data_IF_867456744882
#
_entry.id   IF_867456744882
#
_cell.length_a   1.000
_cell.length_b   1.000
_cell.length_c   1.000
_cell.angle_alpha   90.00
_cell.angle_beta   90.00
_cell.angle_gamma   90.00
#
_symmetry.space_group_name_H-M   'P 1'
#
loop_
_entity.id
_entity.type
_entity.pdbx_description
1 polymer ?
#
# COMPACT_ATOMS: atom_id res chain seq x y z
N UNK A 1 -1.96 -12.18 13.48
CA UNK A 1 -1.36 -13.35 14.14
C UNK A 1 -1.91 -13.74 15.66
N UNK A 2 -1.69 -15.53 15.36
CA UNK A 2 -2.55 -16.50 16.31
C UNK A 2 -1.77 -16.03 17.81
N UNK A 3 -2.79 -15.83 18.48
CA UNK A 3 -2.27 -15.70 20.14
C UNK A 3 -2.85 -17.03 20.39
N UNK A 4 -1.59 -17.90 20.99
CA UNK A 4 -2.30 -19.68 21.61
C UNK A 4 -2.73 -19.29 22.91
N UNK A 5 -2.42 -18.53 23.20
CA UNK A 5 -2.65 -18.41 24.73
C UNK A 5 -4.54 -18.04 25.07
N UNK A 6 -4.70 -17.18 23.95
CA UNK A 6 -6.23 -16.57 23.93
C UNK A 6 -6.97 -17.68 22.71
N UNK A 7 -6.35 -18.21 22.04
CA UNK A 7 -7.04 -19.12 20.66
C UNK A 7 -7.57 -18.04 19.84
N UNK A 8 -6.96 -16.88 19.76
CA UNK A 8 -7.51 -15.94 19.10
C UNK A 8 -6.34 -15.46 17.70
N UNK A 9 -6.62 -15.22 16.96
CA UNK A 9 -6.28 -14.28 15.48
C UNK A 9 -5.87 -12.37 16.06
N UNK A 10 -5.30 -11.94 15.63
CA UNK A 10 -4.98 -10.47 16.17
C UNK A 10 -6.01 -9.98 14.88
N UNK A 11 -6.46 -8.72 15.03
CA UNK A 11 -7.14 -8.44 14.52
C UNK A 11 -6.55 -7.56 13.24
N UNK A 12 -5.10 -7.87 12.90
CA UNK A 12 -4.27 -7.77 11.92
C UNK A 12 -3.54 -8.89 11.60
N UNK A 13 -4.68 -9.74 10.84
CA UNK A 13 -4.22 -10.79 9.96
C UNK A 13 -3.84 -10.39 8.69
N UNK A 14 -2.69 -9.70 8.37
CA UNK A 14 -2.07 -9.40 7.20
C UNK A 14 -1.84 -10.45 6.47
N UNK A 15 -2.41 -10.53 5.60
CA UNK A 15 -2.57 -11.99 4.28
C UNK A 15 -0.50 -12.33 4.20
N UNK A 16 0.29 -11.82 5.09
CA UNK A 16 1.74 -11.88 4.80
C UNK A 16 2.49 -13.30 4.37
N UNK A 17 1.54 -14.26 4.84
CA UNK A 17 1.37 -15.82 4.68
C UNK A 17 1.45 -15.88 2.93
N UNK A 18 0.85 -15.30 2.53
CA UNK A 18 0.24 -15.27 0.83
C UNK A 18 1.92 -14.97 0.19
N UNK A 19 2.41 -13.51 0.42
CA UNK A 19 3.53 -13.20 -0.36
C UNK A 19 4.49 -13.84 0.17
N UNK A 20 5.06 -14.50 1.19
CA UNK A 20 5.65 -15.67 1.86
C UNK A 20 5.69 -16.25 1.02
N UNK A 21 4.91 -17.27 1.08
CA UNK A 21 4.76 -18.49 0.25
C UNK A 21 5.22 -18.26 -1.49
N UNK A 22 4.57 -17.18 -2.19
CA UNK A 22 5.44 -16.74 -3.43
C UNK A 22 6.55 -16.20 -3.22
N UNK A 23 7.51 -15.86 -2.42
CA UNK A 23 8.70 -15.58 -1.92
C UNK A 23 9.71 -16.80 -1.85
N UNK A 24 8.84 -18.20 -0.99
CA UNK A 24 9.51 -19.32 -0.63
C UNK A 24 9.42 -19.92 -2.29
N UNK A 25 8.43 -20.16 -2.78
CA UNK A 25 8.30 -20.89 -3.87
C UNK A 25 9.24 -20.21 -4.99
N UNK A 26 9.48 -19.16 -5.30
CA UNK A 26 10.85 -18.11 -6.23
C UNK A 26 11.87 -18.38 -5.84
N UNK A 27 12.89 -18.91 -4.43
CA UNK A 27 13.46 -19.29 -4.08
C UNK A 27 13.79 -20.88 -4.29
N UNK A 28 12.62 -21.53 -3.61
CA UNK A 28 13.07 -22.92 -3.60
C UNK A 28 12.46 -24.06 -4.53
N UNK A 29 11.79 -23.33 -5.49
CA UNK A 29 10.89 -23.95 -6.97
C UNK A 29 9.33 -25.16 -6.14
N UNK A 30 9.79 -24.96 -4.56
CA UNK A 30 9.14 -26.32 -4.07
C UNK A 30 7.33 -25.49 -4.32
N UNK A 31 6.37 -26.13 -5.33
CA UNK A 31 5.02 -25.41 -5.53
C UNK A 31 4.31 -25.75 -4.53
N UNK A 32 4.60 -26.87 -3.51
CA UNK A 32 3.81 -26.67 -2.12
C UNK A 32 3.24 -25.29 -0.99
N UNK A 33 4.89 -24.25 -1.31
CA UNK A 33 4.45 -23.23 -0.94
C UNK A 33 3.59 -22.31 -2.09
N UNK A 34 3.48 -22.37 -3.27
CA UNK A 34 2.55 -21.82 -3.90
C UNK A 34 1.13 -21.86 -3.80
N UNK A 35 1.09 -23.43 -3.45
CA UNK A 35 -0.17 -24.05 -3.24
C UNK A 35 -1.04 -23.30 -2.62
N UNK A 36 0.05 -23.25 -1.00
CA UNK A 36 -0.74 -22.43 -0.10
C UNK A 36 -1.15 -20.99 -0.33
N UNK A 37 -0.31 -20.23 -0.94
CA UNK A 37 -0.76 -18.94 -1.73
C UNK A 37 -2.01 -18.85 -2.30
N UNK A 38 -2.24 -19.86 -3.48
CA UNK A 38 -3.43 -19.79 -4.10
C UNK A 38 -4.60 -20.39 -3.13
N UNK A 39 -4.30 -21.40 -1.99
CA UNK A 39 -5.58 -21.27 -1.58
C UNK A 39 -5.90 -20.36 -0.27
N UNK A 40 -5.08 -19.29 -0.20
CA UNK A 40 -5.25 -18.12 0.43
C UNK A 40 -6.02 -17.33 -0.57
N UNK A 41 -5.40 -17.28 -1.45
CA UNK A 41 -6.06 -16.30 -2.61
C UNK A 41 -8.03 -16.46 -2.87
N UNK A 42 -7.80 -18.09 -3.09
CA UNK A 42 -8.96 -18.71 -3.40
C UNK A 42 -10.22 -17.91 -2.39
N UNK A 43 -9.74 -18.21 -1.34
CA UNK A 43 -10.52 -17.98 -0.01
C UNK A 43 -10.76 -16.45 -0.06
N UNK A 44 -10.29 -15.70 -0.39
CA UNK A 44 -10.38 -14.36 -0.60
C UNK A 44 -11.47 -14.03 -1.40
N UNK A 45 -11.11 -14.25 -2.42
CA UNK A 45 -12.03 -13.90 -3.67
C UNK A 45 -13.31 -14.84 -3.40
N UNK A 46 -13.49 -15.77 -3.01
CA UNK A 46 -14.92 -16.88 -2.90
C UNK A 46 -15.55 -16.37 -1.59
N UNK A 47 -14.85 -15.85 -0.93
CA UNK A 47 -15.52 -15.99 0.76
C UNK A 47 -15.58 -14.28 1.44
N UNK A 48 -14.47 -13.59 1.20
CA UNK A 48 -13.47 -12.39 1.84
C UNK A 48 -14.05 -11.30 0.93
N UNK A 49 -14.39 -11.43 -0.56
CA UNK A 49 -14.51 -10.12 -1.79
C UNK A 49 -16.03 -9.69 -1.44
N UNK A 50 -16.15 -8.32 -1.21
CA UNK A 50 -17.20 -8.03 -1.12
C UNK A 50 -18.03 -7.14 -2.36
N UNK A 51 -19.24 -6.91 -2.81
CA UNK A 51 -19.52 -6.39 -4.21
C UNK A 51 -19.13 -4.97 -4.68
N UNK A 52 -18.85 -4.02 -3.48
CA UNK A 52 -17.76 -3.29 -4.13
C UNK A 52 -16.19 -3.46 -4.28
N UNK A 53 -15.72 -4.93 -4.40
CA UNK A 53 -14.11 -5.22 -4.35
C UNK A 53 -13.48 -5.06 -3.43
N UNK A 54 -13.98 -4.21 -2.38
CA UNK A 54 -13.35 -4.48 -0.97
C UNK A 54 -13.45 -5.79 -0.28
N UNK A 55 -12.23 -6.48 0.19
CA UNK A 55 -11.96 -7.22 0.96
C UNK A 55 -12.19 -7.02 2.46
N UNK A 56 -13.47 -7.80 2.80
CA UNK A 56 -13.82 -7.82 4.52
C UNK A 56 -12.97 -8.22 5.11
N UNK A 57 -13.07 -7.56 6.30
CA UNK A 57 -11.96 -7.86 7.34
C UNK A 57 -13.21 -8.36 8.24
N UNK A 58 -12.21 -9.48 8.80
CA UNK A 58 -13.17 -10.49 9.31
C UNK A 58 -12.88 -10.64 10.83
N UNK A 59 -13.84 -10.40 11.56
CA UNK A 59 -13.39 -10.31 13.29
C UNK A 59 -13.39 -12.13 13.50
N UNK A 60 -11.56 -12.40 13.81
CA UNK A 60 -11.09 -13.87 13.81
C UNK A 60 -12.16 -14.64 15.15
N UNK A 61 -12.61 -13.83 15.70
CA UNK A 61 -13.07 -14.98 17.19
C UNK A 61 -14.75 -14.91 16.97
N UNK A 62 -15.30 -14.01 16.23
CA UNK A 62 -17.15 -14.19 16.28
C UNK A 62 -17.12 -14.43 15.06
N UNK A 63 -16.38 -14.04 13.91
CA UNK A 63 -16.46 -14.69 11.98
C UNK A 63 -17.49 -13.75 11.75
N UNK A 64 -17.42 -12.52 12.90
CA UNK A 64 -18.45 -11.19 11.97
C UNK A 64 -18.09 -10.26 11.02
N UNK A 65 -18.62 -9.90 9.93
CA UNK A 65 -18.26 -8.53 9.20
C UNK A 65 -18.81 -7.62 9.91
N UNK A 66 -18.33 -6.42 10.05
CA UNK A 66 -19.18 -5.17 10.66
C UNK A 66 -18.67 -4.20 8.89
N UNK A 67 -20.07 -3.74 8.29
CA UNK A 67 -19.46 -3.65 7.20
C UNK A 67 -19.14 -2.13 7.56
N UNK A 68 -19.38 -1.27 8.35
CA UNK A 68 -19.15 -0.17 8.87
C UNK A 68 -18.04 0.17 9.33
N UNK A 69 -17.16 -0.85 9.60
CA UNK A 69 -15.41 -0.81 10.32
C UNK A 69 -14.71 -0.73 9.15
N UNK A 70 -13.33 -0.61 9.34
CA UNK A 70 -12.08 -0.25 8.61
C UNK A 70 -11.94 -1.06 7.74
N UNK A 71 -11.91 -1.04 6.54
CA UNK A 71 -11.51 -1.89 5.29
C UNK A 71 -10.59 -1.57 4.52
N UNK A 72 -9.46 -2.03 4.01
CA UNK A 72 -9.10 -2.04 2.88
C UNK A 72 -8.17 -2.74 2.56
N UNK A 73 -7.68 -2.38 0.67
CA UNK A 73 -7.41 -3.54 0.04
C UNK A 73 -5.86 -3.52 -0.48
N UNK A 74 -5.14 -2.47 0.04
CA UNK A 74 -3.81 -1.80 -0.46
C UNK A 74 -3.03 -2.82 -0.68
N UNK A 75 -2.80 -3.45 1.23
CA UNK A 75 -1.85 -4.56 1.63
C UNK A 75 -2.36 -5.77 0.71
N UNK A 76 -3.41 -6.50 0.65
CA UNK A 76 -3.95 -7.45 -0.12
C UNK A 76 -3.66 -7.66 -1.30
N UNK A 77 -4.02 -6.46 -2.09
CA UNK A 77 -3.87 -6.29 -3.37
C UNK A 77 -2.08 -6.30 -3.90
N UNK A 78 -1.40 -5.82 -2.96
CA UNK A 78 0.37 -6.19 -3.01
C UNK A 78 0.62 -7.60 -3.25
N UNK A 79 -0.23 -8.10 -1.97
CA UNK A 79 0.09 -9.73 -1.97
C UNK A 79 -0.78 -10.61 -3.45
N UNK A 80 -1.44 -10.23 -3.77
CA UNK A 80 -2.72 -11.37 -4.84
C UNK A 80 -1.71 -10.82 -6.04
N UNK A 81 -1.24 -9.04 -6.16
CA UNK A 81 -0.57 -8.91 -7.25
C UNK A 81 0.92 -9.75 -7.36
N UNK A 82 1.60 -9.88 -6.57
CA UNK A 82 2.39 -11.14 -6.32
C UNK A 82 2.28 -11.99 -6.34
N UNK A 83 1.73 -13.16 -6.38
CA UNK A 83 1.19 -13.76 -6.77
C UNK A 83 0.83 -14.06 -8.12
N UNK A 84 -0.33 -13.19 -8.14
CA UNK A 84 -0.33 -12.98 -10.21
C UNK A 84 0.54 -12.78 -10.91
N UNK A 85 1.46 -12.58 -10.75
CA UNK A 85 3.00 -12.51 -11.29
C UNK A 85 3.86 -13.49 -11.68
N UNK A 86 3.72 -14.06 -10.76
CA UNK A 86 4.02 -15.90 -10.97
C UNK A 86 2.81 -16.93 -11.48
N UNK A 87 1.64 -16.45 -11.34
CA UNK A 87 0.51 -17.23 -11.75
C UNK A 87 -0.82 -16.48 -12.07
N UNK A 88 -0.54 -16.72 -13.22
CA UNK A 88 -1.60 -15.20 -14.12
C UNK A 88 -3.24 -15.50 -13.76
N UNK A 89 -3.50 -16.55 -13.77
CA UNK A 89 -4.89 -16.93 -13.14
C UNK A 89 -5.88 -15.74 -12.23
N UNK A 90 -4.52 -15.38 -11.44
CA UNK A 90 -5.26 -14.13 -10.09
C UNK A 90 -5.03 -12.68 -10.58
N UNK A 91 -4.88 -12.78 -11.82
CA UNK A 91 -4.61 -11.56 -12.47
C UNK A 91 -6.05 -10.71 -12.61
N UNK A 92 -6.88 -11.42 -12.95
CA UNK A 92 -8.35 -10.76 -13.01
C UNK A 92 -8.47 -10.16 -11.53
N UNK A 93 -8.47 -11.14 -10.29
CA UNK A 93 -8.22 -10.39 -8.75
C UNK A 93 -7.86 -9.31 -8.65
N UNK A 94 -6.46 -9.07 -9.35
CA UNK A 94 -6.12 -8.21 -9.13
C UNK A 94 -6.31 -7.04 -9.42
N UNK A 95 -7.18 -6.93 -10.71
CA UNK A 95 -7.58 -5.78 -11.72
C UNK A 95 -8.98 -5.44 -10.48
N UNK A 96 -9.90 -6.28 -9.91
CA UNK A 96 -10.81 -5.93 -9.08
C UNK A 96 -10.72 -5.41 -7.99
N UNK A 97 -9.69 -5.47 -7.88
CA UNK A 97 -8.72 -4.64 -5.54
C UNK A 97 -8.32 -3.97 -6.00
N UNK A 98 -7.37 -3.91 -7.84
CA UNK A 98 -7.02 -2.03 -7.81
C UNK A 98 -7.85 -1.45 -8.15
N UNK A 99 -9.35 -1.61 -8.69
CA UNK A 99 -10.04 -0.83 -9.25
C UNK A 99 -10.84 -0.34 -8.19
N UNK A 100 -11.62 -1.08 -7.05
CA UNK A 100 -11.97 -0.65 -6.15
C UNK A 100 -10.76 -0.10 -5.28
N UNK A 101 -9.35 -0.03 -4.93
CA UNK A 101 -8.36 1.00 -4.64
C UNK A 101 -8.73 2.32 -4.99
N UNK A 102 -8.64 2.30 -6.69
CA UNK A 102 -9.14 3.28 -7.25
C UNK A 102 -10.32 4.42 -6.69
N UNK A 103 -11.16 3.47 -6.63
CA UNK A 103 -12.68 4.07 -6.81
C UNK A 103 -12.67 4.72 -5.37
N UNK A 104 -12.16 3.61 -4.51
CA UNK A 104 -12.96 3.93 -3.17
C UNK A 104 -12.14 4.26 -1.87
N UNK A 105 -10.77 4.25 -2.34
CA UNK A 105 -9.85 4.69 -1.02
C UNK A 105 -8.47 5.28 -2.02
N UNK A 106 -9.07 6.44 -2.58
CA UNK A 106 -8.49 7.55 -3.34
C UNK A 106 -10.08 8.85 -3.47
N UNK A 107 -8.98 9.93 -2.81
CA UNK A 107 -10.23 10.95 -2.84
C UNK A 107 -9.79 11.68 -4.20
N UNK A 108 -10.67 11.48 -5.31
CA UNK A 108 -10.20 12.19 -6.61
C UNK A 108 -10.12 13.48 -7.02
N UNK A 109 -10.53 13.99 -6.05
CA UNK A 109 -10.15 15.73 -5.81
C UNK A 109 -8.68 16.11 -5.49
N UNK A 110 -8.51 15.24 -4.74
CA UNK A 110 -6.92 15.62 -4.44
C UNK A 110 -5.72 14.32 -4.63
N UNK A 111 -5.89 13.21 -5.03
CA UNK A 111 -5.40 12.28 -5.25
C UNK A 111 -4.73 11.34 -4.38
N UNK A 112 -5.21 11.75 -2.85
CA UNK A 112 -4.64 11.46 -1.94
C UNK A 112 -5.31 10.09 -1.80
N UNK A 113 -4.91 9.20 -0.56
CA UNK A 113 -5.43 7.87 -0.11
C UNK A 113 -6.16 8.56 1.59
N UNK A 114 -7.41 7.58 1.58
CA UNK A 114 -8.02 7.63 3.20
C UNK A 114 -7.06 6.20 3.19
N UNK A 115 -7.41 6.25 4.75
CA UNK A 115 -6.83 5.38 5.68
C UNK A 115 -7.65 4.06 5.82
N UNK A 116 -8.95 4.33 5.59
CA UNK A 116 -9.96 3.35 5.84
C UNK A 116 -10.86 3.54 5.34
N UNK A 117 -11.65 2.49 4.30
CA UNK A 117 -12.87 2.77 3.79
C UNK A 117 -14.09 1.86 4.79
N UNK A 118 -15.47 2.08 4.34
CA UNK A 118 -16.52 1.20 4.76
C UNK A 118 -16.79 0.03 3.80
N UNK A 119 -16.93 -1.05 3.93
CA UNK A 119 -17.61 -1.94 2.68
C UNK A 119 -18.11 -1.45 1.51
N UNK A 120 -18.48 -0.47 1.47
CA UNK A 120 -19.60 0.50 0.21
C UNK A 120 -18.71 1.35 -0.11
N UNK A 121 -17.33 1.67 0.34
CA UNK A 121 -16.63 2.10 -0.34
C UNK A 121 -16.53 3.77 0.89
N UNK A 122 -17.18 4.35 1.46
CA UNK A 122 -17.13 5.52 2.38
C UNK A 122 -16.55 5.80 2.97
N UNK A 123 -15.89 6.92 2.76
CA UNK A 123 -14.51 7.02 3.56
C UNK A 123 -14.73 7.12 4.98
N UNK A 124 -13.88 6.62 5.98
CA UNK A 124 -13.80 6.44 7.45
C UNK A 124 -13.29 7.22 8.04
N UNK A 125 -11.69 6.83 8.18
CA UNK A 125 -10.70 7.84 8.08
C UNK A 125 -10.38 8.78 7.15
N UNK A 126 -10.14 10.03 6.47
CA UNK A 126 -9.95 10.80 5.88
C UNK A 126 -8.47 11.07 5.70
N UNK A 127 -7.38 10.68 7.25
CA UNK A 127 -6.14 11.08 7.24
C UNK A 127 -5.50 9.52 6.91
N UNK A 128 -4.01 10.23 6.59
CA UNK A 128 -3.68 9.01 5.31
C UNK A 128 -2.00 8.85 6.41
N UNK A 129 -1.74 7.97 6.90
CA UNK A 129 -0.18 7.84 7.17
C UNK A 129 0.73 7.24 6.17
N UNK A 130 1.26 8.14 5.76
CA UNK A 130 2.17 8.34 3.96
C UNK A 130 3.52 7.28 4.42
N UNK A 131 4.27 7.34 5.67
CA UNK A 131 5.07 5.94 5.75
C UNK A 131 4.83 4.66 5.41
N UNK A 132 3.37 3.97 5.59
CA UNK A 132 3.41 3.22 5.49
C UNK A 132 2.39 3.19 4.46
N UNK A 133 0.86 3.26 4.74
CA UNK A 133 -0.56 2.68 3.87
C UNK A 133 -0.44 3.49 2.70
N UNK A 134 0.06 5.08 2.62
CA UNK A 134 0.07 5.58 1.09
C UNK A 134 0.81 5.17 0.23
N UNK A 135 2.20 4.85 0.91
CA UNK A 135 3.30 3.98 0.09
C UNK A 135 3.01 2.36 -0.17
N UNK A 136 2.46 2.00 0.39
CA UNK A 136 1.47 0.78 0.24
C UNK A 136 0.80 0.72 -0.56
N UNK A 137 -0.39 1.40 -0.50
CA UNK A 137 -1.21 2.06 -1.74
C UNK A 137 -0.61 2.30 -3.08
N UNK A 138 0.71 3.25 -3.36
CA UNK A 138 1.33 3.19 -4.53
C UNK A 138 1.84 2.09 -4.95
N UNK A 139 2.45 1.32 -4.57
CA UNK A 139 3.27 0.23 -4.36
C UNK A 139 2.25 -1.05 -4.89
N UNK A 140 0.99 -1.06 -4.62
CA UNK A 140 -0.23 -1.98 -4.92
C UNK A 140 -0.44 -1.77 -6.29
N UNK A 141 -0.73 -0.71 -6.74
CA UNK A 141 -1.13 -0.04 -8.06
C UNK A 141 0.15 0.13 -9.08
N UNK A 142 0.95 -0.09 -8.55
CA UNK A 142 2.42 -0.91 -9.34
C UNK A 142 2.50 -2.01 -9.98
N UNK A 143 2.26 -2.73 -8.80
CA UNK A 143 1.77 -4.10 -8.93
C UNK A 143 1.00 -4.70 -10.20
N UNK A 144 -0.42 -3.81 -9.51
CA UNK A 144 -1.40 -4.20 -10.61
C UNK A 144 -0.96 -3.51 -11.76
N UNK A 145 -0.76 -3.10 -12.66
CA UNK A 145 0.01 -2.43 -13.75
C UNK A 145 0.52 -3.29 -13.94
N UNK A 146 1.72 -4.20 -13.82
CA UNK A 146 2.67 -5.52 -14.00
C UNK A 146 2.11 -6.39 -14.64
N UNK A 147 0.94 -7.08 -13.44
CA UNK A 147 0.40 -7.83 -13.74
C UNK A 147 -1.18 -7.56 -14.92
N UNK A 148 -1.44 -6.33 -15.12
CA UNK A 148 -2.66 -6.05 -15.92
C UNK A 148 -1.69 -5.58 -17.43
N UNK A 149 -0.97 -4.12 -17.31
CA UNK A 149 -0.65 -3.28 -18.36
C UNK A 149 -1.57 -2.59 -18.49
N UNK A 150 -2.71 -1.79 -17.60
CA UNK A 150 -3.38 -0.90 -17.28
C UNK A 150 -3.13 0.24 -17.12
N UNK A 151 -2.94 0.96 -17.73
CA UNK A 151 -2.09 2.32 -17.55
C UNK A 151 -3.06 3.65 -16.76
N UNK A 152 -3.98 3.01 -16.39
CA UNK A 152 -4.96 3.97 -15.30
C UNK A 152 -4.41 3.67 -14.06
N UNK A 153 -3.93 2.82 -14.10
CA UNK A 153 -3.15 2.32 -12.60
C UNK A 153 -1.79 3.19 -12.40
N UNK A 154 -0.72 3.41 -13.33
CA UNK A 154 0.14 4.13 -13.57
C UNK A 154 0.30 5.72 -13.29
N UNK A 155 -0.69 6.44 -14.11
CA UNK A 155 -1.66 7.31 -14.46
C UNK A 155 -1.99 8.15 -12.75
N UNK A 156 -2.71 6.95 -11.98
CA UNK A 156 -3.22 7.90 -10.63
C UNK A 156 -2.18 7.23 -9.80
N UNK A 157 -1.26 6.38 -9.90
CA UNK A 157 0.52 6.57 -9.49
C UNK A 157 1.31 7.32 -9.21
N UNK A 158 1.66 8.25 -10.19
CA UNK A 158 1.62 9.95 -11.01
C UNK A 158 1.09 10.60 -9.77
N UNK A 159 0.03 10.78 -10.39
CA UNK A 159 -1.11 11.86 -9.84
C UNK A 159 -0.88 12.07 -7.89
N UNK A 160 -0.95 10.70 -7.55
CA UNK A 160 -1.09 10.69 -6.07
C UNK A 160 0.63 10.97 -5.76
N UNK A 161 1.99 10.20 -6.30
CA UNK A 161 2.83 11.03 -5.89
C UNK A 161 3.03 12.44 -6.02
N UNK A 162 3.03 12.56 -7.26
CA UNK A 162 2.85 14.64 -7.22
C UNK A 162 1.96 15.19 -5.97
N UNK A 163 0.82 14.90 -5.90
CA UNK A 163 0.01 15.10 -4.56
C UNK A 163 0.99 15.23 -3.17
N UNK A 164 1.47 13.94 -3.03
CA UNK A 164 2.28 13.60 -1.77
C UNK A 164 3.82 14.84 -2.06
N UNK A 165 4.41 14.73 -3.28
CA UNK A 165 5.34 16.10 -3.42
C UNK A 165 5.03 17.38 -2.70
N UNK A 166 4.26 17.38 -3.31
CA UNK A 166 3.30 19.04 -2.88
C UNK A 166 2.69 19.41 -1.93
N UNK A 167 2.89 18.29 -0.68
CA UNK A 167 2.35 17.91 0.54
C UNK A 167 4.26 18.40 1.31
N UNK A 168 5.13 17.84 0.66
CA UNK A 168 6.66 18.32 1.39
C UNK A 168 7.05 19.38 1.91
N UNK A 169 7.19 19.58 3.28
CA UNK A 169 8.43 20.69 3.66
C UNK A 169 9.26 21.09 2.64
N UNK A 170 9.66 22.42 1.97
CA UNK A 170 10.07 23.08 1.77
C UNK A 170 11.28 23.14 1.98
N UNK A 171 11.67 23.04 2.86
CA UNK A 171 13.39 23.51 3.58
C UNK A 171 14.14 21.99 3.41
N UNK A 172 13.49 21.23 3.97
CA UNK A 172 13.96 19.72 4.31
C UNK A 172 13.76 18.56 3.01
N UNK A 173 12.64 18.68 2.16
CA UNK A 173 12.17 18.28 1.20
C UNK A 173 11.33 17.00 1.57
N UNK A 174 11.36 16.47 3.02
CA UNK A 174 10.68 15.39 3.74
C UNK A 174 9.37 15.67 3.35
N UNK A 175 8.54 14.70 2.56
CA UNK A 175 7.48 14.40 2.92
C UNK A 175 6.12 14.34 4.24
N UNK A 176 5.37 14.92 4.43
CA UNK A 176 4.80 14.47 5.80
C UNK A 176 4.29 12.76 6.22
N UNK A 177 4.74 12.75 7.28
CA UNK A 177 4.12 10.95 7.75
C UNK A 177 2.22 10.84 7.82
N UNK A 178 1.65 12.24 8.12
CA UNK A 178 0.34 12.35 7.93
C UNK A 178 -0.40 13.40 7.22
N UNK A 179 -1.17 13.03 6.67
CA UNK A 179 -2.13 13.85 5.89
C UNK A 179 -3.31 13.75 5.72
N UNK A 180 -4.55 14.86 5.14
CA UNK A 180 -5.79 14.71 5.72
C UNK A 180 -5.85 14.83 4.46
N UNK A 181 -6.90 13.37 3.49
CA UNK A 181 -7.00 13.63 1.70
C UNK A 181 -7.70 15.14 1.46
N UNK A 182 -9.23 15.14 2.39
CA UNK A 182 -10.68 15.66 2.13
C UNK A 182 -9.54 17.69 1.91
N UNK A 183 -8.66 17.78 3.06
CA UNK A 183 -7.87 19.14 3.08
C UNK A 183 -6.67 19.45 2.55
N UNK A 184 -5.76 18.45 1.98
CA UNK A 184 -5.18 18.79 1.06
C UNK A 184 -3.69 19.39 1.90
N UNK A 185 -3.93 18.82 3.41
CA UNK A 185 -3.07 19.47 4.33
C UNK A 185 -2.24 18.64 4.97
N UNK A 186 -1.19 18.69 5.59
CA UNK A 186 -0.63 17.95 6.77
C UNK A 186 -1.00 18.18 8.04
N UNK A 187 -0.86 16.85 8.61
CA UNK A 187 -1.83 16.69 10.16
C UNK A 187 -0.52 16.69 10.91
N UNK A 188 0.54 15.95 10.12
CA UNK A 188 1.25 16.04 11.59
C UNK A 188 3.33 16.18 10.44
N UNK A 189 3.62 17.50 11.03
CA UNK A 189 5.03 17.91 10.70
C UNK A 189 6.49 16.62 10.53
N UNK A 190 5.84 15.59 10.41
CA UNK A 190 7.68 14.70 10.77
C UNK A 190 7.80 13.55 9.41
N UNK A 191 8.50 12.86 9.49
CA UNK A 191 8.92 11.83 8.74
C UNK A 191 10.06 10.46 9.25
N UNK A 192 9.43 9.47 9.22
CA UNK A 192 9.80 8.59 9.85
C UNK A 192 10.71 7.63 8.70
N UNK A 193 11.87 7.17 9.49
CA UNK A 193 13.22 6.69 8.37
C UNK A 193 12.38 5.55 7.52
N UNK A 194 11.85 4.52 8.22
CA UNK A 194 11.35 3.72 7.23
C UNK A 194 10.39 3.79 6.33
N UNK A 195 9.16 4.56 6.44
CA UNK A 195 8.55 5.61 5.71
C UNK A 195 9.48 6.12 4.52
N UNK A 196 10.68 6.80 4.77
CA UNK A 196 11.18 7.63 4.11
C UNK A 196 11.64 6.34 3.09
N UNK A 197 12.17 5.19 3.46
CA UNK A 197 12.94 4.12 2.82
C UNK A 197 11.86 3.61 1.96
N UNK A 198 10.57 2.89 1.92
CA UNK A 198 9.01 2.30 1.35
C UNK A 198 9.07 3.70 0.34
N UNK A 199 8.40 4.80 0.53
CA UNK A 199 8.20 6.02 -0.74
C UNK A 199 9.42 6.02 -1.54
N UNK A 200 10.70 5.69 -1.32
CA UNK A 200 11.62 6.36 -1.99
C UNK A 200 11.67 4.61 -3.17
N UNK A 201 11.51 3.95 -2.62
CA UNK A 201 11.66 2.66 -3.23
C UNK A 201 10.17 2.47 -4.07
N UNK A 202 9.12 3.24 -4.00
CA UNK A 202 7.97 3.44 -4.63
C UNK A 202 8.38 4.19 -5.56
N UNK A 203 8.93 5.40 -5.48
CA UNK A 203 9.36 6.69 -6.67
C UNK A 203 10.84 5.90 -7.59
N UNK A 204 11.53 5.13 -7.19
CA UNK A 204 12.40 3.62 -7.84
C UNK A 204 11.30 3.13 -8.67
N UNK A 205 10.14 2.23 -8.45
CA UNK A 205 9.63 1.55 -9.03
C UNK A 205 9.05 1.63 -10.60
N UNK A 206 8.50 3.17 -9.53
CA UNK A 206 7.63 4.04 -10.84
C UNK A 206 8.51 4.80 -12.08
N UNK A 207 9.67 4.93 -11.22
CA UNK A 207 10.56 5.43 -12.54
C UNK A 207 11.29 4.10 -13.78
N UNK A 208 11.88 2.95 -13.04
CA UNK A 208 11.75 1.54 -13.42
C UNK A 208 10.90 1.35 -14.56
N UNK A 209 9.31 1.42 -14.54
CA UNK A 209 8.64 0.94 -15.34
C UNK A 209 8.22 2.15 -16.23
N UNK A 210 8.75 3.63 -15.77
CA UNK A 210 8.38 4.63 -16.90
C UNK A 210 8.75 5.47 -17.68
N UNK A 211 10.73 5.66 -17.36
CA UNK A 211 11.13 6.40 -17.13
C UNK A 211 10.88 8.08 -17.20
N UNK A 212 10.29 8.08 -16.52
CA UNK A 212 9.52 9.63 -16.15
C UNK A 212 10.42 10.16 -15.54
N UNK A 213 11.23 11.62 -16.14
CA UNK A 213 11.62 12.18 -15.70
C UNK A 213 11.70 13.59 -14.81
N UNK A 214 10.14 13.68 -14.35
CA UNK A 214 9.76 14.95 -13.47
C UNK A 214 9.96 13.86 -12.38
N UNK A 215 9.51 12.28 -11.98
CA UNK A 215 9.64 12.03 -11.47
C UNK A 215 10.81 11.41 -10.56
N UNK A 216 12.01 11.41 -11.71
CA UNK A 216 13.20 11.38 -11.49
C UNK A 216 14.13 11.97 -10.20
N UNK A 217 13.76 13.51 -10.68
CA UNK A 217 13.83 14.85 -9.90
C UNK A 217 13.67 14.71 -8.38
N UNK A 218 12.30 14.38 -8.27
CA UNK A 218 12.06 14.22 -7.21
C UNK A 218 12.57 12.96 -6.12
N UNK A 219 12.87 11.85 -7.02
CA UNK A 219 13.99 10.48 -6.23
C UNK A 219 15.52 11.19 -6.15
N UNK A 220 15.94 12.19 -6.90
CA UNK A 220 16.90 13.28 -6.76
C UNK A 220 17.11 13.67 -5.24
N UNK A 221 16.06 14.69 -5.91
CA UNK A 221 15.59 15.91 -4.80
C UNK A 221 15.21 14.80 -2.88
N UNK A 222 14.73 13.92 -3.05
CA UNK A 222 14.26 13.26 -1.95
C UNK A 222 15.51 12.50 -1.61
N UNK A 223 15.89 11.69 -2.21
CA UNK A 223 17.56 10.72 -1.61
C UNK A 223 18.27 11.59 -1.18
N UNK A 224 18.78 13.17 -1.56
CA UNK A 224 19.49 14.10 -0.80
C UNK A 224 18.76 14.17 0.79
N UNK A 225 17.77 14.61 0.45
CA UNK A 225 17.06 15.31 2.03
C UNK A 225 16.95 13.77 2.72
N UNK A 226 17.01 12.30 2.38
CA UNK A 226 16.84 11.52 3.31
C UNK A 226 18.00 10.63 3.95
N UNK A 227 18.99 11.16 3.23
CA UNK A 227 20.63 11.44 3.51
C UNK A 227 21.08 12.16 4.76
N UNK A 228 20.45 13.63 4.12
CA UNK A 228 21.18 14.95 4.80
C UNK A 228 20.38 14.76 6.09
N UNK A 229 19.22 14.52 6.19
CA UNK A 229 18.42 14.47 7.99
C UNK A 229 18.10 13.15 8.96
N UNK A 230 18.61 12.07 7.88
CA UNK A 230 18.30 11.00 8.76
C UNK A 230 19.95 10.06 8.79
N UNK A 231 20.79 10.06 8.70
CA UNK A 231 22.20 9.77 8.45
C UNK A 231 23.02 11.12 9.33
N UNK A 232 23.22 10.57 10.64
CA UNK A 232 24.21 11.73 11.46
C UNK A 232 25.63 11.07 11.12
N UNK A 233 26.18 10.39 10.06
CA UNK A 233 27.66 9.92 9.79
C UNK A 233 28.16 8.19 10.75
N UNK A 234 26.85 8.10 11.09
CA UNK A 234 27.42 7.34 11.93
C UNK A 234 26.44 6.01 12.26
N UNK A 235 24.80 6.20 12.28
CA UNK A 235 23.51 5.84 12.41
C UNK A 235 22.20 6.42 11.68
N UNK A 236 21.42 6.04 11.76
CA UNK A 236 20.13 6.40 10.93
C UNK A 236 19.51 6.99 12.15
N UNK A 237 18.84 8.24 11.69
CA UNK A 237 17.91 8.36 12.91
C UNK A 237 16.36 8.17 12.53
N UNK A 238 16.02 7.70 13.53
CA UNK A 238 14.54 7.27 13.59
C UNK A 238 13.14 8.08 12.90
N UNK A 239 13.35 9.04 13.31
CA UNK A 239 12.16 9.99 13.06
C UNK A 239 13.14 11.57 12.84
N UNK A 240 12.51 12.34 11.86
CA UNK A 240 12.92 13.64 11.65
C UNK A 240 11.88 14.68 12.11
N UNK A 241 11.19 15.44 12.95
CA UNK A 241 10.12 16.38 12.67
C UNK A 241 10.67 17.77 12.71
N UNK A 242 10.22 18.60 11.85
CA UNK A 242 10.10 19.18 10.57
C UNK A 242 8.57 20.83 10.81
N UNK A 243 9.31 21.31 11.31
CA UNK A 243 8.13 22.72 11.32
C UNK A 243 6.94 22.95 10.17
#
# INVERSE_FOLDING_TARGET
QYNVSTGSLSDYSEPTLLESGVWLYQITGNEQFLANSRTIANLIEESYLYNSGIVMNVHPITNTVNIDEEHTNRVILCDIAKLALVDSNYAQLTKTLADAVIEHEINHETDLFYSFVTLEGEPLDRSMYMSYGGSVGLESLLLAYEVTSDKTYLEQTKRTILAYWDLRDKETNLIPSWVNADTNSVKEPFMQQYGAGIFLKVLLHYYYLTEDEDVYKIIEDYTDSVVDYFWDGKTWNYRVDYD
#
